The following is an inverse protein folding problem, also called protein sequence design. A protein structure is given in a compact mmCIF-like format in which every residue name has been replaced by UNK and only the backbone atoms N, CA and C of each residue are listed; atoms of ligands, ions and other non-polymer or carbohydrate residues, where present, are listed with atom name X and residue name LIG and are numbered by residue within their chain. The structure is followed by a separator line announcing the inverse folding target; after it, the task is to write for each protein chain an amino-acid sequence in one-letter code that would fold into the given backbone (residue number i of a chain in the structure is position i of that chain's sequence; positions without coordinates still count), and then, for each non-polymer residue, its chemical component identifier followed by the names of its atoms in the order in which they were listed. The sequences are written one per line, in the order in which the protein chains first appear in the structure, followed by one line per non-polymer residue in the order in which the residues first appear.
data_IF_574833066128
#
_entry.id   IF_574833066128
#
_cell.length_a   1.000
_cell.length_b   1.000
_cell.length_c   1.000
_cell.angle_alpha   90.00
_cell.angle_beta   90.00
_cell.angle_gamma   90.00
#
_symmetry.space_group_name_H-M   'P 1'
#
loop_
_entity.id
_entity.type
_entity.pdbx_description
1 polymer ?
#
# COMPACT_ATOMS: atom_id res chain seq x y z
N UNK A 1 6.73 17.27 -2.96
CA UNK A 1 6.89 16.02 -1.79
C UNK A 1 8.26 15.87 -0.80
N UNK A 2 8.52 16.54 0.18
CA UNK A 2 9.41 16.20 1.35
C UNK A 2 10.01 14.24 1.75
N UNK A 3 11.20 14.08 1.22
CA UNK A 3 12.09 13.36 1.14
C UNK A 3 11.61 12.55 2.76
N UNK A 4 11.45 11.53 3.05
CA UNK A 4 12.04 11.18 4.53
C UNK A 4 13.24 10.72 4.82
N UNK A 5 13.52 10.85 5.51
CA UNK A 5 15.60 9.89 5.91
C UNK A 5 15.40 8.52 6.29
N UNK A 6 16.13 8.11 5.67
CA UNK A 6 16.40 6.75 5.59
C UNK A 6 17.34 6.39 4.38
N UNK A 7 18.15 5.02 4.98
CA UNK A 7 18.65 4.63 4.28
C UNK A 7 18.88 4.46 2.66
N UNK A 8 17.66 4.22 2.59
CA UNK A 8 17.49 3.71 1.02
C UNK A 8 16.46 4.90 -0.33
N UNK A 9 16.98 5.81 1.01
CA UNK A 9 16.07 7.76 0.62
C UNK A 9 17.42 8.11 -0.08
N UNK A 10 18.22 8.61 -1.56
CA UNK A 10 19.30 9.06 -1.65
C UNK A 10 19.23 10.32 -1.41
N UNK A 11 17.88 10.92 -1.07
CA UNK A 11 17.26 12.86 -1.13
C UNK A 11 17.15 13.05 0.23
N UNK A 12 17.29 13.76 0.80
CA UNK A 12 17.67 14.33 2.52
C UNK A 12 16.20 15.12 2.02
N UNK A 13 16.51 16.33 1.25
CA UNK A 13 15.68 17.60 0.54
C UNK A 13 15.38 17.79 -0.60
N UNK A 14 14.15 18.22 -0.87
CA UNK A 14 13.81 18.44 -2.17
C UNK A 14 14.42 19.03 -3.15
N UNK A 15 15.72 20.44 -2.24
CA UNK A 15 16.48 20.96 -3.72
C UNK A 15 17.89 19.64 -3.97
N UNK A 16 17.47 18.97 -3.03
CA UNK A 16 18.79 17.38 -3.69
C UNK A 16 17.96 16.88 -4.76
N UNK A 17 16.55 16.67 -4.46
CA UNK A 17 16.35 16.03 -5.83
C UNK A 17 16.36 17.02 -6.70
N UNK A 18 15.57 18.03 -6.44
CA UNK A 18 15.73 19.21 -8.27
C UNK A 18 17.23 19.38 -8.41
N UNK A 19 18.26 19.32 -8.09
CA UNK A 19 19.29 19.54 -8.57
C UNK A 19 19.87 17.69 -9.21
N UNK A 20 19.37 17.32 -8.99
CA UNK A 20 19.68 15.52 -9.29
C UNK A 20 18.86 15.27 -10.62
N UNK A 21 17.15 15.76 -10.46
CA UNK A 21 16.21 15.83 -11.50
C UNK A 21 16.83 17.01 -12.84
N UNK A 22 17.20 18.72 -12.06
CA UNK A 22 18.57 19.00 -13.18
C UNK A 22 19.56 18.72 -13.92
N UNK A 23 20.07 17.74 -13.48
CA UNK A 23 21.76 16.91 -13.67
C UNK A 23 21.35 15.87 -14.72
N UNK A 24 20.19 15.45 -15.16
CA UNK A 24 18.57 14.29 -15.51
C UNK A 24 18.63 14.90 -16.67
N UNK A 25 18.51 16.64 -16.85
CA UNK A 25 17.75 17.04 -18.05
C UNK A 25 16.38 17.67 -17.90
N UNK A 26 15.92 17.22 -16.40
CA UNK A 26 14.48 17.86 -16.47
C UNK A 26 14.45 19.06 -15.59
N UNK A 27 14.43 20.19 -16.57
CA UNK A 27 14.79 21.34 -16.06
C UNK A 27 13.29 22.31 -15.56
N UNK A 28 12.21 21.72 -15.66
CA UNK A 28 10.95 22.33 -15.41
C UNK A 28 10.38 21.90 -13.80
N UNK A 29 11.23 21.32 -13.11
CA UNK A 29 11.11 20.84 -11.97
C UNK A 29 10.95 21.72 -10.47
N UNK A 30 9.86 22.19 -9.87
CA UNK A 30 9.58 23.36 -9.25
C UNK A 30 9.69 22.77 -8.02
N UNK A 31 10.86 24.25 -6.80
CA UNK A 31 10.39 23.52 -5.79
C UNK A 31 9.46 24.80 -4.88
N UNK A 32 8.58 23.46 -3.95
CA UNK A 32 7.29 24.13 -3.21
C UNK A 32 8.11 24.11 -1.91
N UNK A 33 7.81 24.91 -1.03
CA UNK A 33 8.11 24.74 0.44
C UNK A 33 6.38 24.41 1.18
N UNK A 34 6.67 23.79 2.17
CA UNK A 34 5.12 23.80 2.74
C UNK A 34 4.84 25.28 2.85
N UNK A 35 3.22 25.54 2.56
CA UNK A 35 2.55 26.39 2.29
C UNK A 35 2.63 27.52 1.11
N UNK A 36 3.54 26.77 0.30
CA UNK A 36 3.63 27.59 -0.83
C UNK A 36 2.51 26.66 -2.14
N UNK A 37 2.33 27.38 -3.26
CA UNK A 37 0.90 26.85 -3.93
C UNK A 37 1.42 26.91 -5.52
N UNK A 38 1.41 26.35 -6.43
CA UNK A 38 1.51 26.45 -7.53
C UNK A 38 0.46 27.28 -8.43
N UNK A 39 0.73 28.35 -9.37
CA UNK A 39 -0.39 28.83 -10.03
C UNK A 39 -0.17 28.17 -11.30
N UNK A 40 -1.35 27.57 -11.16
CA UNK A 40 -1.50 26.40 -12.97
C UNK A 40 -1.40 27.50 -13.50
N UNK A 41 -2.33 28.45 -13.60
CA UNK A 41 -2.55 29.34 -15.16
C UNK A 41 -1.38 30.13 -15.11
N UNK A 42 -0.77 30.63 -14.52
CA UNK A 42 0.54 31.64 -14.74
C UNK A 42 1.71 31.22 -15.27
N UNK A 43 1.90 29.90 -14.80
CA UNK A 43 3.31 29.20 -14.92
C UNK A 43 4.05 29.36 -14.49
N UNK A 44 4.25 30.68 -13.37
CA UNK A 44 5.65 31.38 -12.84
C UNK A 44 6.36 30.33 -11.69
N UNK A 45 7.70 30.23 -12.12
CA UNK A 45 8.49 29.80 -11.14
C UNK A 45 8.50 30.20 -9.91
N UNK A 46 8.70 29.08 -8.96
CA UNK A 46 8.35 30.20 -7.78
C UNK A 46 9.50 29.81 -7.12
N UNK A 47 10.06 30.90 -6.41
CA UNK A 47 11.43 31.33 -6.33
C UNK A 47 11.95 29.83 -5.20
N UNK A 48 13.05 29.73 -5.22
CA UNK A 48 13.61 28.43 -4.63
C UNK A 48 14.27 29.55 -3.67
N UNK A 49 13.42 28.62 -2.22
CA UNK A 49 13.87 29.41 -0.77
C UNK A 49 15.02 29.79 -0.58
N UNK A 50 15.54 30.67 0.30
CA UNK A 50 16.99 30.82 0.31
C UNK A 50 17.79 29.73 1.25
N UNK A 51 19.24 29.53 1.15
CA UNK A 51 19.68 28.55 1.93
C UNK A 51 19.67 28.37 3.41
N UNK A 52 18.93 29.49 4.04
CA UNK A 52 19.05 29.62 5.05
C UNK A 52 17.25 28.67 5.84
N UNK A 53 16.09 29.19 5.01
CA UNK A 53 15.49 28.55 5.13
C UNK A 53 15.34 26.70 4.69
N UNK A 54 16.28 26.30 3.83
CA UNK A 54 16.75 25.24 3.69
C UNK A 54 17.61 24.37 4.84
N UNK A 55 18.04 25.13 5.28
CA UNK A 55 19.16 24.41 6.56
C UNK A 55 18.02 24.40 7.25
N UNK A 56 17.23 24.99 7.85
CA UNK A 56 16.96 25.31 8.62
C UNK A 56 15.26 24.02 8.48
N UNK A 57 14.98 23.75 7.82
CA UNK A 57 14.00 22.70 7.36
C UNK A 57 14.99 21.43 7.59
N UNK A 58 15.80 21.62 6.75
CA UNK A 58 16.85 19.82 6.75
C UNK A 58 16.97 19.91 8.28
N UNK A 59 17.52 20.54 9.25
CA UNK A 59 18.13 20.52 10.30
C UNK A 59 16.63 19.54 11.26
N UNK A 60 15.42 20.27 11.11
CA UNK A 60 14.30 20.11 11.63
C UNK A 60 14.13 18.57 11.34
N UNK A 61 14.44 18.26 9.93
CA UNK A 61 13.80 16.63 9.11
C UNK A 61 15.23 15.90 10.47
N UNK A 62 16.16 16.15 10.35
CA UNK A 62 17.45 15.50 11.20
C UNK A 62 17.07 15.78 12.48
N UNK A 63 16.80 16.17 13.29
CA UNK A 63 16.34 16.48 14.81
C UNK A 63 15.75 15.20 15.02
N UNK A 64 14.59 15.14 14.31
CA UNK A 64 13.75 14.11 14.47
C UNK A 64 14.10 12.22 14.58
N UNK A 65 14.88 12.32 13.21
CA UNK A 65 15.35 11.18 13.31
C UNK A 65 16.87 10.79 14.32
N UNK A 66 17.51 11.63 14.65
CA UNK A 66 18.70 11.66 15.25
C UNK A 66 18.28 11.76 16.85
N UNK A 67 17.00 11.87 17.52
CA UNK A 67 16.80 12.30 18.54
C UNK A 67 15.85 10.62 19.14
N UNK A 68 16.04 9.52 17.83
CA UNK A 68 15.51 8.90 18.18
C UNK A 68 16.30 7.50 18.97
N UNK A 69 16.11 7.04 19.91
CA UNK A 69 17.03 5.74 20.12
C UNK A 69 17.41 4.50 19.29
N UNK A 70 18.73 4.24 19.16
CA UNK A 70 19.21 3.43 18.33
C UNK A 70 18.50 1.78 18.80
N UNK A 71 18.84 1.52 19.97
CA UNK A 71 17.89 0.50 20.34
C UNK A 71 16.32 0.69 20.48
N UNK A 72 15.86 -0.79 20.03
CA UNK A 72 14.59 -1.00 19.78
C UNK A 72 13.75 -1.19 21.46
N UNK A 73 12.70 -0.24 21.89
CA UNK A 73 12.18 -0.35 23.19
C UNK A 73 10.76 -1.93 22.75
N UNK A 74 11.94 -2.80 23.11
CA UNK A 74 10.50 -4.14 22.60
C UNK A 74 9.35 -3.84 23.66
N UNK A 75 9.64 -3.71 24.51
CA UNK A 75 8.08 -3.22 25.48
C UNK A 75 7.34 -2.51 24.88
N UNK A 76 7.64 -1.31 24.08
CA UNK A 76 6.91 -0.26 23.71
C UNK A 76 6.05 -0.93 22.62
N UNK A 77 6.70 -1.48 21.60
CA UNK A 77 6.32 -2.15 20.61
C UNK A 77 5.49 -3.20 20.52
N UNK A 78 6.11 -4.01 21.74
CA UNK A 78 4.61 -4.85 22.29
C UNK A 78 3.33 -4.53 22.82
N UNK A 79 3.61 -3.72 23.47
CA UNK A 79 2.38 -2.92 23.62
C UNK A 79 1.00 -2.65 22.15
N UNK A 80 2.13 -1.99 21.40
CA UNK A 80 1.87 -0.57 20.13
C UNK A 80 0.91 -2.42 19.11
N UNK A 81 1.67 -3.14 18.92
CA UNK A 81 1.08 -4.59 18.67
C UNK A 81 -0.10 -4.81 19.38
N UNK A 82 -0.17 -5.42 20.41
CA UNK A 82 -1.16 -5.80 21.50
C UNK A 82 -2.39 -5.09 21.52
N UNK A 83 -2.04 -3.38 21.49
CA UNK A 83 -3.09 -2.79 21.21
C UNK A 83 -4.08 -2.83 19.82
N UNK A 84 -3.45 -2.80 19.31
CA UNK A 84 -4.34 -2.96 17.53
C UNK A 84 -4.52 -4.14 17.54
N UNK A 85 -3.99 -5.12 17.82
CA UNK A 85 -4.27 -7.10 18.20
C UNK A 85 -5.92 -6.96 18.71
N UNK A 86 -6.18 -6.25 19.91
CA UNK A 86 -6.82 -6.27 20.94
C UNK A 86 -8.36 -5.57 20.17
N UNK A 87 -8.19 -4.65 19.85
CA UNK A 87 -8.96 -4.04 18.90
C UNK A 87 -9.51 -4.66 17.29
N UNK A 88 -9.01 -5.31 17.46
CA UNK A 88 -9.86 -6.48 16.13
C UNK A 88 -10.07 -7.92 16.59
N UNK A 89 -10.31 -8.18 18.03
CA UNK A 89 -10.63 -9.38 18.37
C UNK A 89 -11.75 -9.42 18.22
N UNK A 90 -12.62 -9.12 17.93
CA UNK A 90 -14.33 -9.79 17.42
C UNK A 90 -13.81 -9.56 15.49
N UNK A 91 -13.09 -9.18 15.06
CA UNK A 91 -12.72 -9.53 13.70
C UNK A 91 -12.68 -10.99 13.11
N UNK A 92 -13.45 -12.03 12.41
CA UNK A 92 -12.40 -12.47 11.85
C UNK A 92 -11.76 -12.57 10.78
N UNK A 93 -10.34 -13.31 11.16
CA UNK A 93 -9.40 -12.99 9.76
C UNK A 93 -9.03 -14.66 9.88
N UNK A 94 -9.19 -15.19 8.45
CA UNK A 94 -8.43 -16.65 8.24
C UNK A 94 -7.40 -16.54 7.20
N UNK A 95 -6.38 -17.14 7.21
CA UNK A 95 -5.63 -17.60 6.43
C UNK A 95 -4.77 -16.22 5.83
N UNK A 96 -4.73 -15.42 7.05
CA UNK A 96 -4.25 -14.45 6.69
C UNK A 96 -2.61 -14.67 6.88
N UNK A 97 -1.73 -14.46 6.01
CA UNK A 97 -0.33 -14.54 6.46
C UNK A 97 0.63 -13.94 7.96
N UNK A 98 1.66 -14.83 8.46
CA UNK A 98 2.28 -14.54 9.41
C UNK A 98 2.75 -13.16 9.18
N UNK A 99 2.99 -11.78 10.15
CA UNK A 99 3.17 -10.45 9.61
C UNK A 99 4.27 -11.02 10.72
N UNK A 100 5.84 -10.92 10.28
CA UNK A 100 7.19 -10.50 10.54
C UNK A 100 8.05 -9.47 10.77
N UNK A 101 8.14 -8.81 12.17
CA UNK A 101 8.71 -7.37 12.21
C UNK A 101 10.39 -7.65 12.31
N UNK A 102 11.20 -8.06 11.36
CA UNK A 102 12.14 -8.32 11.43
C UNK A 102 13.66 -6.67 11.66
N UNK A 103 14.14 -6.93 12.40
CA UNK A 103 14.75 -5.66 13.34
C UNK A 103 16.31 -5.93 13.06
N UNK A 104 16.56 -6.90 12.44
CA UNK A 104 18.26 -7.16 12.42
C UNK A 104 18.93 -6.26 11.19
N UNK A 105 18.06 -5.62 10.71
CA UNK A 105 18.30 -4.05 9.50
C UNK A 105 19.70 -4.43 8.47
N UNK A 106 19.77 -5.72 8.37
CA UNK A 106 20.32 -6.12 6.82
C UNK A 106 19.61 -6.55 5.83
N UNK A 107 19.44 -6.06 4.89
CA UNK A 107 18.39 -5.88 3.72
C UNK A 107 18.91 -6.79 2.78
N UNK A 108 20.27 -7.09 2.40
CA UNK A 108 20.49 -8.28 2.20
C UNK A 108 20.72 -9.25 1.97
N UNK A 109 20.80 -10.11 3.55
CA UNK A 109 20.64 -11.22 4.10
C UNK A 109 19.51 -11.99 4.15
N UNK A 110 19.11 -12.95 3.74
CA UNK A 110 17.66 -13.64 4.38
C UNK A 110 18.46 -14.46 5.59
N UNK A 111 18.31 -13.77 6.84
CA UNK A 111 18.73 -14.20 8.11
C UNK A 111 17.14 -14.66 8.45
N UNK A 112 17.22 -16.14 8.58
CA UNK A 112 16.25 -16.80 9.73
C UNK A 112 16.72 -16.85 10.74
N UNK A 113 17.82 -16.00 11.42
CA UNK A 113 17.03 -16.78 12.57
C UNK A 113 16.86 -15.85 13.74
N UNK A 114 16.16 -15.97 14.41
CA UNK A 114 14.74 -15.78 15.08
C UNK A 114 15.33 -14.28 15.88
N UNK A 115 16.63 -13.90 16.48
CA UNK A 115 17.11 -13.16 16.85
C UNK A 115 16.81 -11.80 16.76
N UNK A 116 15.98 -10.97 16.53
CA UNK A 116 15.61 -9.41 16.54
C UNK A 116 14.49 -10.21 15.47
N UNK A 117 13.43 -10.28 15.92
CA UNK A 117 12.56 -10.91 15.10
C UNK A 117 10.41 -10.82 16.21
N UNK A 118 9.77 -9.88 15.77
CA UNK A 118 8.47 -10.25 16.33
C UNK A 118 7.66 -11.22 15.31
N UNK A 119 6.69 -12.63 15.97
CA UNK A 119 5.32 -12.83 14.63
C UNK A 119 4.47 -12.59 15.23
N UNK A 120 4.28 -11.95 14.62
CA UNK A 120 2.15 -11.81 14.85
C UNK A 120 1.45 -12.42 13.75
N UNK A 121 0.66 -13.45 14.43
CA UNK A 121 -0.23 -13.92 13.83
C UNK A 121 -1.54 -13.39 13.95
N UNK A 122 -2.12 -12.79 13.21
CA UNK A 122 -3.65 -12.41 13.19
C UNK A 122 -4.88 -13.36 13.00
N UNK A 123 -4.62 -14.55 12.66
CA UNK A 123 -5.44 -15.64 12.56
C UNK A 123 -6.10 -15.95 13.98
N UNK A 124 -4.81 -16.06 14.85
CA UNK A 124 -5.18 -16.08 16.45
C UNK A 124 -5.20 -15.18 17.35
N UNK A 125 -4.83 -13.89 16.75
CA UNK A 125 -4.50 -12.42 17.26
C UNK A 125 -4.01 -12.77 18.45
N UNK A 126 -2.60 -13.19 18.19
CA UNK A 126 -1.58 -13.39 19.03
C UNK A 126 0.38 -13.10 18.67
N UNK A 127 1.30 -12.52 19.20
CA UNK A 127 2.19 -12.57 18.85
C UNK A 127 3.28 -14.30 19.35
N UNK A 128 3.95 -14.49 18.64
CA UNK A 128 4.34 -16.05 18.81
C UNK A 128 6.20 -15.66 18.74
N UNK A 129 6.72 -16.63 19.88
CA UNK A 129 8.35 -16.51 20.01
C UNK A 129 8.90 -17.32 18.93
N UNK A 130 8.13 -17.70 18.27
CA UNK A 130 8.92 -18.94 17.10
C UNK A 130 8.12 -19.00 15.80
N UNK A 131 8.61 -18.80 14.80
CA UNK A 131 7.60 -18.78 13.66
C UNK A 131 8.38 -19.95 12.56
N UNK A 132 7.80 -21.42 11.86
CA UNK A 132 8.58 -22.13 10.86
C UNK A 132 8.35 -21.11 9.67
N UNK A 133 9.24 -20.98 8.93
CA UNK A 133 9.22 -20.19 7.43
C UNK A 133 8.77 -21.10 6.13
N UNK A 134 7.72 -21.93 7.30
CA UNK A 134 7.71 -22.83 5.39
C UNK A 134 6.38 -22.39 4.16
N UNK A 135 5.92 -21.40 4.54
CA UNK A 135 5.27 -20.63 3.61
C UNK A 135 4.33 -19.64 3.39
N UNK A 136 3.55 -18.96 4.21
CA UNK A 136 3.05 -17.85 4.40
C UNK A 136 3.03 -16.72 5.22
N UNK A 137 3.95 -16.04 4.58
CA UNK A 137 4.34 -14.77 5.73
C UNK A 137 4.35 -13.02 4.54
N UNK A 138 4.32 -11.96 5.76
CA UNK A 138 4.98 -10.89 5.18
C UNK A 138 5.73 -10.40 6.18
N UNK A 139 7.41 -9.77 5.39
CA UNK A 139 8.38 -9.53 6.59
C UNK A 139 8.53 -8.18 6.50
N UNK A 140 8.34 -7.28 6.97
CA UNK A 140 9.21 -5.92 7.47
C UNK A 140 10.57 -5.98 8.08
N UNK A 141 11.74 -6.06 6.87
CA UNK A 141 12.97 -5.98 7.68
C UNK A 141 13.72 -4.41 7.53
N UNK A 142 13.83 -4.11 8.43
CA UNK A 142 14.31 -2.61 8.66
C UNK A 142 15.07 -2.52 10.20
N UNK A 143 16.09 -1.17 10.64
CA UNK A 143 16.58 -1.18 11.90
C UNK A 143 15.84 -1.26 12.98
N UNK A 144 15.96 -1.16 14.63
CA UNK A 144 16.07 -1.20 15.59
C UNK A 144 15.25 0.37 15.68
N UNK A 145 15.84 0.92 14.79
CA UNK A 145 15.43 2.62 15.09
C UNK A 145 14.03 2.83 14.11
N UNK A 146 13.65 2.12 13.11
CA UNK A 146 13.05 2.37 12.23
C UNK A 146 11.50 1.50 13.35
N UNK A 147 11.52 1.01 13.74
CA UNK A 147 10.62 0.32 14.62
C UNK A 147 9.87 0.91 15.65
N UNK A 148 11.18 1.80 16.40
CA UNK A 148 10.72 3.06 17.76
C UNK A 148 9.98 4.47 16.57
N UNK A 149 10.63 4.58 15.41
CA UNK A 149 9.91 5.80 15.08
C UNK A 149 8.60 5.15 14.52
N UNK A 150 8.26 4.00 14.28
CA UNK A 150 6.87 3.43 13.51
C UNK A 150 5.99 3.51 14.97
N UNK A 151 6.61 3.08 16.22
CA UNK A 151 5.65 3.20 17.49
C UNK A 151 5.05 4.99 17.80
N UNK A 152 6.61 5.53 17.56
CA UNK A 152 5.79 7.13 17.69
C UNK A 152 5.27 8.34 16.69
N UNK A 153 5.74 7.78 15.63
CA UNK A 153 4.68 8.90 14.76
C UNK A 153 3.37 8.19 13.97
N UNK A 154 3.24 6.48 14.00
CA UNK A 154 2.33 5.96 13.24
C UNK A 154 2.95 5.28 12.41
N UNK A 155 2.35 3.83 12.53
CA UNK A 155 2.57 2.78 11.48
C UNK A 155 2.46 3.15 10.12
N UNK A 156 1.17 3.51 9.58
CA UNK A 156 1.14 4.04 8.28
C UNK A 156 2.25 5.03 7.55
N UNK A 157 2.84 5.94 8.40
CA UNK A 157 3.62 7.11 7.91
C UNK A 157 5.05 6.71 7.64
N UNK A 158 5.17 5.77 8.62
CA UNK A 158 6.54 5.11 8.79
C UNK A 158 6.70 4.20 7.39
N UNK A 159 6.00 2.75 7.39
CA UNK A 159 6.04 2.20 6.21
C UNK A 159 5.71 2.45 4.89
N UNK A 160 5.24 3.70 4.59
CA UNK A 160 5.42 4.45 3.53
C UNK A 160 6.47 5.01 3.20
N UNK A 161 7.49 5.49 4.31
CA UNK A 161 8.54 6.29 4.08
C UNK A 161 9.66 5.39 3.01
N UNK A 162 9.67 4.73 2.74
CA UNK A 162 10.23 3.45 2.10
C UNK A 162 11.99 2.92 3.31
N UNK A 163 11.74 3.06 3.79
CA UNK A 163 12.76 2.70 5.29
C UNK A 163 12.89 0.98 5.82
N UNK A 164 11.88 1.12 4.78
CA UNK A 164 12.17 -0.99 5.01
C UNK A 164 11.58 -1.72 3.71
N UNK A 165 12.47 -3.18 3.97
CA UNK A 165 12.18 -3.65 2.62
C UNK A 165 10.80 -4.86 3.11
N UNK A 166 10.36 -5.00 1.94
CA UNK A 166 9.03 -5.49 2.29
C UNK A 166 9.58 -6.72 1.37
N UNK A 167 9.31 -8.41 1.97
CA UNK A 167 9.30 -9.34 1.72
C UNK A 167 8.05 -10.57 2.11
N UNK A 168 7.33 -10.68 0.85
CA UNK A 168 6.02 -11.75 0.74
C UNK A 168 6.18 -13.19 0.14
N UNK A 169 5.82 -14.13 0.92
CA UNK A 169 6.11 -15.36 0.29
C UNK A 169 4.38 -16.32 0.60
N UNK A 170 3.77 -16.62 -0.01
CA UNK A 170 3.91 -16.52 -2.25
C UNK A 170 3.99 -14.57 -1.61
N UNK A 171 4.65 -14.34 -2.94
CA UNK A 171 3.95 -12.68 -3.35
C UNK A 171 2.96 -12.24 -4.15
N UNK A 172 1.79 -12.67 -3.18
CA UNK A 172 0.41 -12.71 -2.93
C UNK A 172 0.35 -11.06 -2.05
N UNK A 173 -0.57 -10.11 -2.64
CA UNK A 173 -0.98 -8.90 -1.66
C UNK A 173 -1.99 -9.79 -0.74
N UNK A 174 -2.52 -9.36 0.50
CA UNK A 174 -3.33 -9.56 1.72
C UNK A 174 -3.94 -8.28 2.24
N UNK A 175 -5.04 -8.69 1.81
CA UNK A 175 -5.70 -6.99 2.23
C UNK A 175 -5.66 -7.27 3.72
N UNK A 176 -6.08 -8.42 5.05
CA UNK A 176 -5.99 -7.98 6.63
C UNK A 176 -4.57 -7.85 6.68
N UNK A 177 -4.05 -8.17 6.56
CA UNK A 177 -2.42 -7.14 6.65
C UNK A 177 -2.56 -5.87 6.47
N UNK A 178 -2.60 -5.79 4.70
CA UNK A 178 -2.99 -4.15 4.70
C UNK A 178 -3.55 -3.14 5.75
N UNK A 179 -4.81 -3.55 6.13
CA UNK A 179 -5.84 -3.20 6.98
C UNK A 179 -4.93 -3.01 8.11
N UNK A 180 -4.07 -4.32 8.85
CA UNK A 180 -3.69 -4.11 10.19
C UNK A 180 -2.34 -2.89 10.31
N UNK A 181 -1.91 -2.50 9.28
CA UNK A 181 -0.51 -1.54 8.96
C UNK A 181 -0.97 -0.48 9.09
N UNK A 182 -1.97 -0.65 8.02
CA UNK A 182 -2.43 1.17 7.58
C UNK A 182 -3.78 1.86 8.06
N UNK A 183 -3.89 1.19 9.03
CA UNK A 183 -4.67 1.98 9.60
C UNK A 183 -4.84 2.16 11.18
N UNK A 184 -5.01 3.68 11.72
CA UNK A 184 -5.17 4.00 12.97
C UNK A 184 -5.06 2.98 13.76
N UNK A 185 -4.70 2.80 15.35
CA UNK A 185 -4.99 1.72 16.41
C UNK A 185 -6.72 2.01 16.40
N UNK A 186 -7.23 3.31 16.71
CA UNK A 186 -9.04 3.34 16.98
C UNK A 186 -9.61 3.17 16.06
N UNK A 187 -9.05 3.22 15.06
CA UNK A 187 -10.44 3.15 13.13
C UNK A 187 -10.14 2.02 13.04
N UNK A 188 -9.28 1.16 13.26
CA UNK A 188 -8.43 -0.33 12.85
C UNK A 188 -10.16 -1.42 12.69
N UNK A 189 -10.61 -1.61 13.65
CA UNK A 189 -11.90 -2.07 13.52
C UNK A 189 -13.01 -1.58 12.61
N UNK A 190 -13.34 -0.45 12.88
CA UNK A 190 -14.07 -0.19 11.72
C UNK A 190 -13.81 -0.64 10.34
N UNK A 191 -12.22 0.19 9.72
CA UNK A 191 -11.56 -0.50 8.50
C UNK A 191 -11.86 -1.52 8.10
N UNK A 192 -11.77 -2.94 9.21
CA UNK A 192 -12.03 -4.34 8.48
C UNK A 192 -13.84 -4.39 8.57
N UNK A 193 -14.61 -3.64 9.52
CA UNK A 193 -15.85 -3.87 8.98
C UNK A 193 -16.38 -3.56 7.87
N UNK A 194 -15.99 -2.30 7.40
CA UNK A 194 -15.82 -1.52 5.94
C UNK A 194 -15.73 -2.29 4.77
N UNK A 195 -14.48 -3.48 5.32
CA UNK A 195 -13.53 -3.99 3.97
C UNK A 195 -14.35 -5.13 3.41
N UNK A 196 -14.88 -5.85 4.71
CA UNK A 196 -16.16 -6.62 4.51
C UNK A 196 -17.44 -6.42 4.04
N UNK A 197 -17.92 -5.07 4.43
CA UNK A 197 -19.06 -4.50 3.74
C UNK A 197 -19.01 -4.05 2.73
N UNK A 198 -18.57 -4.33 1.56
CA UNK A 198 -17.96 -3.70 0.01
C UNK A 198 -19.40 -4.09 -0.27
N UNK A 199 -20.79 -3.38 -0.91
CA UNK A 199 -21.68 -3.70 -1.50
C UNK A 199 -21.66 -4.62 -2.42
N UNK A 200 -22.10 -5.66 -2.66
CA UNK A 200 -22.05 -6.90 -3.52
C UNK A 200 -22.86 -6.32 -5.14
N UNK A 201 -23.41 -4.97 -5.88
CA UNK A 201 -23.55 -4.50 -6.82
C UNK A 201 -22.88 -5.24 -7.58
N UNK A 202 -24.19 -5.63 -9.06
CA UNK A 202 -23.39 -5.83 -10.33
C UNK A 202 -23.75 -4.54 -11.13
N UNK A 203 -22.82 -4.73 -12.11
CA UNK A 203 -22.90 -3.47 -12.92
C UNK A 203 -22.61 -4.22 -14.94
N UNK A 204 -23.06 -3.79 -15.92
CA UNK A 204 -22.56 -4.07 -16.91
C UNK A 204 -21.41 -3.09 -17.69
N UNK A 205 -20.12 -3.95 -18.35
CA UNK A 205 -19.33 -2.86 -18.81
C UNK A 205 -19.36 -3.30 -20.29
N UNK A 206 -18.74 -2.40 -20.96
CA UNK A 206 -18.22 -3.09 -22.17
C UNK A 206 -16.90 -2.50 -22.24
N UNK A 207 -16.10 -3.60 -23.04
CA UNK A 207 -14.91 -3.40 -23.56
C UNK A 207 -14.73 -2.47 -24.85
N UNK A 208 -13.64 -2.18 -25.62
CA UNK A 208 -13.84 -1.71 -27.09
C UNK A 208 -14.29 -2.46 -28.50
N UNK A 209 -13.87 -3.75 -27.90
CA UNK A 209 -14.65 -4.76 -29.08
C UNK A 209 -15.94 -4.62 -28.67
N UNK A 210 -16.86 -3.99 -28.04
CA UNK A 210 -18.25 -3.99 -27.59
C UNK A 210 -18.64 -5.18 -26.99
N UNK A 211 -17.69 -6.46 -26.52
CA UNK A 211 -18.20 -7.58 -25.31
C UNK A 211 -18.78 -6.81 -23.98
N UNK A 212 -19.90 -7.39 -23.98
CA UNK A 212 -20.57 -7.08 -22.57
C UNK A 212 -20.01 -7.84 -21.38
N UNK A 213 -19.25 -7.43 -19.99
CA UNK A 213 -19.33 -8.37 -18.76
C UNK A 213 -19.77 -7.53 -17.89
N UNK A 214 -20.79 -8.54 -17.17
CA UNK A 214 -20.93 -8.71 -15.98
C UNK A 214 -20.46 -8.51 -14.63
N UNK A 215 -19.85 -7.23 -13.97
CA UNK A 215 -18.92 -7.39 -12.86
C UNK A 215 -19.67 -6.93 -11.13
N UNK A 216 -19.21 -7.33 -10.36
CA UNK A 216 -19.14 -6.40 -9.11
C UNK A 216 -18.75 -5.01 -9.59
N UNK A 217 -19.98 -4.19 -8.90
CA UNK A 217 -19.53 -3.15 -9.54
C UNK A 217 -18.07 -2.07 -8.20
N UNK A 218 -17.75 -3.24 -7.47
CA UNK A 218 -17.62 -2.48 -6.19
C UNK A 218 -15.74 -2.91 -6.03
N UNK A 219 -14.95 -2.23 -6.51
CA UNK A 219 -13.26 -2.89 -6.49
C UNK A 219 -13.22 -3.89 -4.75
N UNK A 220 -12.72 -4.93 -4.99
CA UNK A 220 -12.88 -5.71 -3.42
C UNK A 220 -11.29 -5.10 -2.65
N UNK A 221 -10.52 -4.53 -2.98
CA UNK A 221 -9.59 -3.90 -2.57
C UNK A 221 -10.26 -2.36 -1.27
N UNK A 222 -10.91 -1.81 -1.71
CA UNK A 222 -10.85 -0.57 -1.35
C UNK A 222 -12.29 0.11 -1.49
N UNK A 223 -13.21 -0.49 -2.01
CA UNK A 223 -14.43 -0.17 -2.80
C UNK A 223 -14.71 0.41 -3.64
N UNK A 224 -13.55 1.05 -4.38
CA UNK A 224 -13.97 2.08 -5.72
C UNK A 224 -14.88 1.39 -6.60
N UNK A 225 -15.29 2.36 -7.09
CA UNK A 225 -16.62 2.58 -8.20
C UNK A 225 -15.80 2.16 -9.57
N UNK A 226 -16.34 0.89 -10.24
CA UNK A 226 -15.58 0.74 -11.57
C UNK A 226 -16.58 0.76 -12.98
N UNK A 227 -17.44 1.39 -12.30
CA UNK A 227 -18.81 1.62 -13.59
C UNK A 227 -17.93 2.46 -14.65
N UNK A 228 -16.77 3.04 -14.59
CA UNK A 228 -15.87 3.96 -15.10
C UNK A 228 -14.46 3.56 -15.65
N UNK A 229 -14.32 2.51 -15.23
CA UNK A 229 -12.81 1.58 -15.09
C UNK A 229 -12.07 1.61 -16.12
N UNK A 230 -11.25 1.90 -17.16
CA UNK A 230 -10.43 1.94 -18.30
C UNK A 230 -10.45 0.47 -18.70
N UNK A 231 -10.48 0.18 -19.61
CA UNK A 231 -10.60 -1.95 -20.16
C UNK A 231 -9.40 -1.54 -20.52
N UNK A 232 -8.25 -2.06 -20.61
CA UNK A 232 -7.24 -2.79 -21.95
C UNK A 232 -7.68 -3.29 -23.03
N UNK A 233 -7.20 -3.41 -24.68
CA UNK A 233 -7.13 -4.26 -25.96
C UNK A 233 -7.24 -5.60 -25.44
N UNK A 234 -6.67 -5.91 -24.32
CA UNK A 234 -6.17 -7.52 -23.84
C UNK A 234 -7.30 -7.61 -22.72
N UNK A 235 -8.08 -7.65 -22.13
CA UNK A 235 -9.32 -7.65 -21.55
C UNK A 235 -9.12 -7.48 -20.27
N UNK A 236 -7.39 -6.57 -19.80
CA UNK A 236 -7.59 -6.14 -17.90
C UNK A 236 -8.64 -4.72 -18.10
N UNK A 237 -9.57 -5.14 -16.67
CA UNK A 237 -10.01 -3.64 -16.31
C UNK A 237 -9.20 -2.65 -15.23
N UNK A 238 -8.93 -1.81 -15.41
CA UNK A 238 -8.09 -1.04 -14.47
C UNK A 238 -8.94 0.13 -13.27
N UNK A 239 -8.73 -1.04 -11.62
CA UNK A 239 -9.04 -0.01 -11.26
C UNK A 239 -8.61 0.96 -10.65
N UNK A 240 -9.67 2.48 -11.10
CA UNK A 240 -9.01 4.07 -11.08
C UNK A 240 -8.33 5.01 -9.94
N UNK A 241 -8.86 3.71 -8.63
CA UNK A 241 -7.74 4.27 -6.75
C UNK A 241 -6.69 3.78 -7.59
N UNK A 242 -6.18 2.89 -7.69
CA UNK A 242 -4.93 2.14 -7.52
C UNK A 242 -4.54 1.19 -8.43
N UNK A 243 -4.94 1.42 -9.58
CA UNK A 243 -4.68 0.78 -10.52
C UNK A 243 -4.43 -1.05 -10.44
N UNK A 244 -5.00 -1.46 -9.82
CA UNK A 244 -5.31 -3.04 -10.00
C UNK A 244 -5.99 -3.04 -10.78
N UNK A 245 -5.61 -4.50 -11.65
CA UNK A 245 -5.87 -5.21 -13.00
C UNK A 245 -6.74 -6.49 -12.54
N UNK A 246 -7.68 -6.71 -13.54
CA UNK A 246 -8.76 -7.45 -13.22
C UNK A 246 -8.61 -8.15 -14.79
N UNK A 247 -8.49 -9.40 -14.75
CA UNK A 247 -8.63 -10.05 -15.94
C UNK A 247 -9.61 -10.86 -16.24
N UNK A 248 -10.47 -10.02 -17.01
CA UNK A 248 -12.14 -9.99 -17.48
C UNK A 248 -12.07 -11.26 -18.15
N UNK A 249 -11.12 -11.83 -18.74
CA UNK A 249 -11.79 -13.10 -19.57
C UNK A 249 -11.07 -14.66 -18.19
N UNK A 250 -10.91 -14.28 -16.74
CA UNK A 250 -10.30 -15.06 -16.40
C UNK A 250 -11.06 -14.71 -14.89
N UNK A 251 -12.56 -15.06 -14.87
CA UNK A 251 -13.51 -14.26 -14.18
C UNK A 251 -13.31 -12.52 -13.23
N UNK A 252 -12.49 -12.10 -13.91
CA UNK A 252 -12.10 -10.78 -13.16
C UNK A 252 -11.17 -11.45 -12.16
N UNK A 253 -10.17 -12.36 -12.18
CA UNK A 253 -8.94 -12.03 -11.22
C UNK A 253 -8.16 -11.16 -11.46
N UNK A 254 -8.03 -10.17 -10.03
CA UNK A 254 -6.46 -9.72 -9.93
C UNK A 254 -5.42 -10.19 -9.99
N UNK A 255 -4.49 -9.77 -10.78
CA UNK A 255 -3.05 -10.94 -10.81
C UNK A 255 -2.18 -10.49 -9.81
N UNK A 256 -2.35 -9.57 -8.65
CA UNK A 256 -1.11 -10.03 -7.55
C UNK A 256 -2.27 -10.20 -6.00
N UNK A 257 -3.30 -10.40 -6.21
CA UNK A 257 -4.08 -10.93 -4.99
C UNK A 257 -4.88 -12.02 -4.81
N UNK A 258 -5.37 -12.32 -6.33
CA UNK A 258 -6.04 -13.31 -6.47
C UNK A 258 -7.47 -13.35 -6.34
N UNK A 259 -7.95 -11.85 -5.96
CA UNK A 259 -9.20 -11.64 -5.46
C UNK A 259 -9.86 -11.44 -7.19
N UNK A 260 -11.35 -11.70 -6.74
CA UNK A 260 -12.12 -11.34 -8.10
C UNK A 260 -13.06 -10.17 -7.82
N UNK A 261 -13.48 -9.57 -9.05
CA UNK A 261 -14.43 -9.09 -9.45
C UNK A 261 -15.98 -9.68 -10.05
N UNK A 262 -15.56 -10.86 -10.38
CA UNK A 262 -16.50 -12.06 -10.60
C UNK A 262 -17.06 -11.52 -11.95
N UNK A 263 -15.98 -11.23 -12.98
CA UNK A 263 -16.76 -10.97 -14.13
C UNK A 263 -17.34 -12.45 -15.60
N UNK A 264 -18.16 -11.62 -15.97
CA UNK A 264 -18.77 -13.06 -16.63
C UNK A 264 -19.33 -12.30 -18.06
N UNK A 265 -18.96 -12.86 -19.07
CA UNK A 265 -18.78 -12.38 -20.31
C UNK A 265 -20.37 -12.88 -21.12
N UNK A 266 -21.23 -11.43 -21.15
CA UNK A 266 -22.62 -12.04 -21.62
C UNK A 266 -22.59 -12.21 -23.42
N UNK A 267 -22.91 -13.18 -23.47
CA UNK A 267 -23.82 -13.80 -24.86
C UNK A 267 -24.85 -12.97 -25.39
N UNK A 268 -24.93 -12.17 -26.21
CA UNK A 268 -25.51 -12.02 -27.35
C UNK A 268 -26.39 -13.12 -27.67
N UNK A 269 -27.26 -13.88 -27.86
CA UNK A 269 -27.80 -14.29 -28.71
C UNK A 269 -28.35 -13.67 -29.78
N UNK A 270 -27.92 -13.38 -30.95
CA UNK A 270 -28.54 -12.36 -31.87
C UNK A 270 -29.59 -13.73 -32.72
N UNK A 271 -30.90 -13.02 -32.10
CA UNK A 271 -31.97 -14.14 -32.58
C UNK A 271 -32.19 -13.99 -34.39
N UNK A 272 -31.57 -15.19 -35.05
CA UNK A 272 -32.00 -15.73 -36.27
C UNK A 272 -33.48 -15.50 -36.29
N UNK A 273 -33.85 -13.96 -36.69
CA UNK A 273 -35.21 -14.24 -37.67
C UNK A 273 -35.46 -15.21 -38.83
N UNK A 274 -35.48 -15.98 -38.81
CA UNK A 274 -35.61 -16.91 -40.15
C UNK A 274 -37.27 -16.73 -39.79
N UNK A 275 -37.49 -16.00 -41.47
CA UNK A 275 -38.83 -15.70 -42.39
C UNK A 275 -39.37 -16.92 -42.40
N UNK A 276 -40.37 -17.52 -41.59
CA UNK A 276 -41.63 -18.78 -42.04
C UNK A 276 -41.50 -18.44 -43.68
N UNK A 277 -41.23 -19.67 -44.07
CA UNK A 277 -41.57 -19.97 -45.28
C UNK A 277 -43.36 -20.04 -45.74
N UNK A 278 -43.64 -19.16 -46.78
CA UNK A 278 -45.09 -19.12 -47.24
C UNK A 278 -45.68 -20.29 -47.62
#
# INVERSE_FOLDING_TARGET
TGLSMGEDNIFVHQKELKDFLTSKGFNDSLFLKPGDYLNSTLREPIPVPNEKDINTYKNGIVDVWSSLPDELNLKFLHNSINERLLNIKNIEIKNCPMLIFNFGGEFDKEDHTNNKKIFIDLNNKTILDEFNYSTNYEEIISTEKYFNLMCSEGWQDVYLSLRAKVVRRPDIFNNDLNIFIFSDSGNIEENYLRSRNIPKERIDIKNENGETFEINRFCPHQGADLCNAKITSDGMLICPRHAWKFDLNKNGENISSGESIYAVKKLFLVGFNMPLPL
#
